data_IF_492652153322
#
_entry.id   IF_492652153322
#
_cell.length_a   1.000
_cell.length_b   1.000
_cell.length_c   1.000
_cell.angle_alpha   90.00
_cell.angle_beta   90.00
_cell.angle_gamma   90.00
#
_symmetry.space_group_name_H-M   'P 1'
#
loop_
_entity.id
_entity.type
_entity.pdbx_description
1 polymer ?
#
# COMPACT_ATOMS: atom_id res chain seq x y z
N UNK A 1 -41.50 -11.85 -8.55
CA UNK A 1 -42.56 -11.85 -7.20
C UNK A 1 -41.54 -11.87 -5.94
N UNK A 2 -40.23 -11.05 -5.37
CA UNK A 2 -40.98 -9.71 -4.28
C UNK A 2 -40.55 -10.64 -3.06
N UNK A 3 -39.35 -9.89 -2.52
CA UNK A 3 -39.07 -10.07 -0.93
C UNK A 3 -40.48 -9.50 -0.09
N UNK A 4 -40.27 -9.74 1.02
CA UNK A 4 -40.23 -8.89 2.28
C UNK A 4 -39.07 -9.07 3.51
N UNK A 5 -38.72 -8.24 4.12
CA UNK A 5 -38.52 -8.02 5.77
C UNK A 5 -38.02 -8.51 6.59
N UNK A 6 -37.02 -8.50 7.22
CA UNK A 6 -36.43 -7.42 8.09
C UNK A 6 -37.14 -7.42 9.47
N UNK A 7 -36.22 -7.16 10.32
CA UNK A 7 -36.07 -7.14 11.73
C UNK A 7 -34.72 -8.01 12.68
N UNK A 8 -34.23 -7.18 13.07
CA UNK A 8 -33.51 -7.24 14.66
C UNK A 8 -32.85 -7.77 14.92
N UNK A 9 -31.55 -7.89 15.25
CA UNK A 9 -31.00 -7.83 16.68
C UNK A 9 -29.20 -7.26 16.82
N UNK A 10 -28.66 -6.58 17.69
CA UNK A 10 -29.17 -5.36 18.24
C UNK A 10 -27.62 -5.00 18.62
N UNK A 11 -27.04 -3.20 18.65
CA UNK A 11 -25.76 -2.55 19.23
C UNK A 11 -26.51 -2.57 20.53
N UNK A 12 -26.16 -3.57 21.78
CA UNK A 12 -26.12 -3.04 22.43
C UNK A 12 -25.53 -3.68 23.95
N UNK A 13 -24.49 -3.06 24.38
CA UNK A 13 -23.32 -3.52 25.24
C UNK A 13 -22.91 -2.07 25.80
N UNK A 14 -23.43 -0.98 25.80
CA UNK A 14 -22.55 -0.01 26.40
C UNK A 14 -22.95 -0.21 28.09
N UNK A 15 -22.40 -0.06 28.82
CA UNK A 15 -22.43 0.48 30.59
C UNK A 15 -23.30 -0.38 31.31
N UNK A 16 -22.88 -1.39 31.91
CA UNK A 16 -23.35 -1.71 33.47
C UNK A 16 -22.10 -2.24 34.12
N UNK A 17 -21.44 -2.31 35.07
CA UNK A 17 -21.15 -2.72 36.30
C UNK A 17 -19.92 -1.37 36.89
N UNK A 18 -19.97 -0.39 37.22
CA UNK A 18 -20.42 -0.46 38.80
C UNK A 18 -18.82 -0.88 39.54
N UNK A 19 -17.77 -0.40 39.59
CA UNK A 19 -17.58 0.24 40.91
C UNK A 19 -17.99 -0.23 42.31
N UNK A 20 -17.09 -1.58 42.52
CA UNK A 20 -17.14 -1.87 43.79
C UNK A 20 -16.15 -2.59 44.28
N UNK A 21 -15.22 -2.47 44.61
CA UNK A 21 -13.85 -3.12 45.57
C UNK A 21 -13.21 -1.98 45.80
N UNK A 22 -13.27 -0.45 46.10
CA UNK A 22 -12.51 0.15 46.30
C UNK A 22 -12.08 -0.34 48.35
N UNK A 23 -11.23 -1.60 48.83
CA UNK A 23 -10.53 -0.97 50.03
C UNK A 23 -9.11 -1.95 49.99
N UNK A 24 -7.74 -1.66 50.07
CA UNK A 24 -7.12 -2.25 50.96
C UNK A 24 -6.51 -1.27 52.28
N UNK A 25 -6.27 -1.72 53.27
CA UNK A 25 -6.55 -1.45 54.96
C UNK A 25 -5.15 -0.72 54.63
N UNK A 26 -5.06 0.47 55.85
CA UNK A 26 -4.05 0.71 56.72
C UNK A 26 -2.57 0.65 56.46
N UNK A 27 -2.15 1.36 55.91
CA UNK A 27 -1.14 2.07 56.81
C UNK A 27 -0.19 1.28 57.59
N UNK A 28 1.37 1.70 57.69
CA UNK A 28 2.22 2.00 58.39
C UNK A 28 3.32 0.55 58.98
N UNK A 29 4.17 0.46 58.08
CA UNK A 29 5.65 -0.23 58.81
C UNK A 29 6.72 0.54 57.68
N UNK A 30 7.21 1.89 58.22
CA UNK A 30 8.15 2.21 59.16
C UNK A 30 9.64 1.84 58.22
N UNK A 31 10.46 2.48 58.26
CA UNK A 31 12.05 2.15 57.68
C UNK A 31 12.59 1.98 56.45
N UNK A 32 13.19 2.38 55.73
CA UNK A 32 14.40 2.71 55.00
C UNK A 32 14.65 3.51 53.81
N UNK A 33 15.46 4.43 53.50
CA UNK A 33 15.77 4.71 52.12
C UNK A 33 16.43 3.88 51.49
N UNK A 34 16.25 3.30 50.55
CA UNK A 34 16.55 2.50 49.61
C UNK A 34 16.24 3.90 48.32
N UNK A 35 17.39 4.33 47.56
CA UNK A 35 17.37 5.27 46.59
C UNK A 35 16.97 4.53 45.31
N UNK A 36 15.91 4.07 45.56
CA UNK A 36 15.32 3.16 44.14
C UNK A 36 14.87 4.64 43.21
N UNK A 37 16.47 4.70 42.25
CA UNK A 37 16.21 5.00 41.10
C UNK A 37 15.13 4.33 39.68
N UNK A 38 14.17 5.46 40.03
CA UNK A 38 12.95 4.67 39.20
C UNK A 38 13.25 4.24 37.86
N UNK A 39 13.57 2.72 37.93
CA UNK A 39 13.96 2.35 36.10
C UNK A 39 12.81 2.50 35.71
N UNK A 40 12.22 3.36 35.26
CA UNK A 40 11.21 3.86 33.80
C UNK A 40 12.01 2.74 32.98
N UNK A 41 11.97 1.47 32.44
CA UNK A 41 12.05 0.38 32.24
C UNK A 41 11.92 1.13 30.90
N UNK A 42 12.85 1.75 30.03
CA UNK A 42 13.37 2.12 28.95
C UNK A 42 13.70 0.45 28.45
N UNK A 43 12.69 0.19 28.08
CA UNK A 43 12.79 -0.77 26.66
C UNK A 43 13.62 -0.31 25.69
N UNK A 44 14.84 0.02 26.15
CA UNK A 44 15.93 0.06 24.39
C UNK A 44 14.85 -1.12 23.71
N UNK A 45 14.59 -0.42 22.53
CA UNK A 45 14.56 -1.14 21.67
C UNK A 45 15.79 -0.84 20.92
N UNK A 46 16.66 -2.03 21.66
CA UNK A 46 17.93 -1.81 20.20
C UNK A 46 17.36 -2.23 19.17
N UNK A 47 17.12 -1.64 18.47
CA UNK A 47 16.94 -1.65 17.24
C UNK A 47 18.10 -1.50 16.00
N UNK A 48 19.12 -1.12 16.36
CA UNK A 48 19.97 -1.39 15.10
C UNK A 48 19.17 -2.34 14.39
N UNK A 49 19.31 -4.07 14.31
CA UNK A 49 18.80 -4.44 13.59
C UNK A 49 17.37 -4.65 12.80
N UNK A 50 16.68 -3.81 13.46
CA UNK A 50 15.10 -3.74 13.23
C UNK A 50 14.90 -3.28 11.92
N UNK A 51 15.57 -2.03 12.01
CA UNK A 51 15.80 -0.90 10.99
C UNK A 51 15.61 -1.47 9.62
N UNK A 52 16.67 -2.09 9.43
CA UNK A 52 16.99 -2.37 8.09
C UNK A 52 15.74 -3.58 7.19
N UNK A 53 15.35 -4.42 8.78
CA UNK A 53 14.23 -5.23 8.49
C UNK A 53 13.28 -4.76 7.82
N UNK A 54 13.06 -3.08 8.30
CA UNK A 54 11.66 -2.13 8.29
C UNK A 54 11.93 -1.74 6.64
N UNK A 55 13.13 -1.16 6.31
CA UNK A 55 14.04 -0.68 4.68
C UNK A 55 13.87 -1.48 3.76
N UNK A 56 14.21 -2.73 4.19
CA UNK A 56 13.82 -4.04 3.04
C UNK A 56 12.38 -4.08 2.76
N UNK A 57 11.31 -4.01 3.75
CA UNK A 57 9.88 -4.24 3.39
C UNK A 57 10.08 -3.34 2.54
N UNK A 58 9.87 -2.14 3.35
CA UNK A 58 9.40 -0.72 2.93
C UNK A 58 9.61 -0.96 1.22
N UNK A 59 11.19 -1.32 0.55
CA UNK A 59 11.66 -1.37 -0.70
C UNK A 59 10.62 -2.48 -1.61
N UNK A 60 10.29 -3.59 -0.99
CA UNK A 60 9.44 -4.53 -1.68
C UNK A 60 8.29 -4.04 -1.77
N UNK A 61 7.40 -3.31 -0.87
CA UNK A 61 6.21 -2.77 -0.90
C UNK A 61 6.37 -1.73 -2.00
N UNK A 62 7.16 -0.63 -1.66
CA UNK A 62 7.73 0.52 -2.65
C UNK A 62 7.71 0.26 -3.90
N UNK A 63 8.54 -1.15 -4.58
CA UNK A 63 8.73 -1.50 -5.56
C UNK A 63 7.35 -2.16 -6.44
N UNK A 64 6.99 -3.00 -5.67
CA UNK A 64 5.63 -3.75 -6.12
C UNK A 64 4.22 -2.59 -6.28
N UNK A 65 4.66 -1.04 -5.20
CA UNK A 65 3.54 0.18 -6.12
C UNK A 65 3.93 0.88 -6.99
N UNK A 66 5.77 1.21 -7.30
CA UNK A 66 5.73 1.47 -8.83
C UNK A 66 5.77 0.53 -9.79
N UNK A 67 5.39 -0.37 -9.59
CA UNK A 67 5.36 -1.01 -10.83
C UNK A 67 3.45 -0.83 -11.24
N UNK A 68 2.82 -0.60 -10.75
CA UNK A 68 1.12 -0.38 -10.93
C UNK A 68 1.17 0.89 -12.66
N UNK A 69 2.48 1.40 -12.37
CA UNK A 69 2.12 2.21 -13.95
C UNK A 69 2.35 1.59 -15.06
N UNK A 70 2.88 0.76 -15.25
CA UNK A 70 3.04 -0.31 -16.27
C UNK A 70 1.90 -0.77 -16.88
N UNK A 71 0.33 -0.71 -16.02
CA UNK A 71 -0.73 -1.00 -16.67
C UNK A 71 -1.02 0.19 -17.64
N UNK A 72 -0.50 1.73 -17.10
CA UNK A 72 -0.84 2.64 -18.16
C UNK A 72 -0.21 2.14 -19.31
N UNK A 73 1.02 2.33 -19.94
CA UNK A 73 1.51 1.52 -20.86
C UNK A 73 0.65 0.48 -22.11
N UNK A 74 0.35 -0.80 -20.83
CA UNK A 74 -0.73 -1.69 -21.78
C UNK A 74 -1.99 -1.11 -21.87
N UNK A 75 -2.53 -0.67 -21.61
CA UNK A 75 -3.68 0.31 -22.06
C UNK A 75 -3.59 1.24 -22.94
N UNK A 76 -2.78 2.03 -22.94
CA UNK A 76 -1.90 3.07 -24.11
C UNK A 76 -1.89 2.06 -25.41
N UNK A 77 -0.85 1.11 -25.20
CA UNK A 77 -0.69 -0.04 -26.10
C UNK A 77 -2.00 -0.72 -26.98
N UNK A 78 -2.81 -0.60 -25.98
CA UNK A 78 -4.82 -1.02 -26.79
C UNK A 78 -4.96 -0.39 -27.22
N UNK A 79 -4.64 0.97 -27.02
CA UNK A 79 -5.78 1.79 -27.70
C UNK A 79 -5.27 2.19 -28.55
N UNK A 80 -3.80 2.28 -29.10
CA UNK A 80 -2.73 2.06 -29.90
C UNK A 80 -3.23 1.38 -31.03
N UNK A 81 -3.39 0.55 -31.12
CA UNK A 81 -3.80 -0.76 -32.20
C UNK A 81 -4.94 -1.11 -32.19
N UNK A 82 -5.31 -0.69 -30.86
CA UNK A 82 -7.22 -0.72 -31.52
C UNK A 82 -7.50 -0.08 -32.36
N UNK A 83 -7.12 1.44 -32.64
CA UNK A 83 -6.93 2.68 -33.07
C UNK A 83 -6.58 2.29 -34.57
N UNK A 84 -5.58 1.70 -34.96
CA UNK A 84 -5.25 1.29 -36.24
C UNK A 84 -5.25 0.59 -36.69
N UNK A 85 -6.04 -0.59 -36.31
CA UNK A 85 -6.83 -1.53 -36.89
C UNK A 85 -8.43 -1.32 -37.56
N UNK A 86 -8.88 -0.09 -37.14
CA UNK A 86 -9.82 0.77 -37.12
C UNK A 86 -9.67 1.63 -38.54
N UNK A 87 -8.53 2.30 -38.16
CA UNK A 87 -8.23 3.15 -39.32
C UNK A 87 -7.92 2.75 -40.80
N UNK A 88 -7.43 1.35 -40.66
CA UNK A 88 -6.33 0.50 -41.84
C UNK A 88 -7.98 0.15 -42.09
N UNK A 89 -9.62 -0.45 -41.38
CA UNK A 89 -10.09 -0.98 -41.66
C UNK A 89 -11.65 0.38 -42.92
N UNK A 90 -10.73 1.19 -42.22
CA UNK A 90 -11.55 2.86 -43.42
C UNK A 90 -10.50 2.92 -44.77
N UNK A 91 -9.74 2.39 -44.56
CA UNK A 91 -8.51 3.30 -45.57
C UNK A 91 -7.53 2.59 -45.75
N UNK A 92 -7.55 1.32 -46.47
CA UNK A 92 -6.31 0.26 -46.40
C UNK A 92 -4.97 0.80 -47.37
N UNK A 93 -5.12 1.69 -48.22
CA UNK A 93 -4.43 2.43 -49.10
C UNK A 93 -2.91 2.93 -48.01
N UNK A 94 -3.38 3.99 -47.25
CA UNK A 94 -2.63 4.57 -46.01
C UNK A 94 -1.76 3.72 -45.22
N UNK A 95 -1.77 2.06 -45.44
CA UNK A 95 -1.22 1.29 -43.85
C UNK A 95 -0.07 1.31 -43.97
N UNK A 96 0.85 1.66 -44.48
CA UNK A 96 2.35 2.34 -44.29
C UNK A 96 2.51 3.13 -43.37
N UNK A 97 1.78 4.41 -43.41
CA UNK A 97 2.20 5.70 -42.75
C UNK A 97 1.02 5.61 -41.62
N UNK A 98 0.33 4.65 -41.57
CA UNK A 98 -0.61 4.16 -39.94
C UNK A 98 0.65 3.75 -39.51
N UNK A 99 0.83 2.65 -40.01
CA UNK A 99 1.61 1.46 -39.16
C UNK A 99 3.17 2.54 -38.80
N UNK A 100 3.46 3.07 -39.35
CA UNK A 100 4.98 3.73 -39.12
C UNK A 100 4.27 4.98 -37.80
N UNK A 101 3.05 5.38 -37.94
CA UNK A 101 2.94 6.10 -36.65
C UNK A 101 2.02 5.32 -35.37
N UNK A 102 1.38 4.30 -35.56
CA UNK A 102 0.98 2.99 -34.31
C UNK A 102 2.78 2.74 -33.73
N UNK A 103 3.78 2.31 -34.62
CA UNK A 103 5.29 2.02 -34.02
C UNK A 103 5.19 2.69 -32.98
N UNK A 104 5.44 4.35 -34.09
CA UNK A 104 5.94 5.74 -32.83
C UNK A 104 5.12 5.51 -31.57
N UNK A 105 3.60 5.58 -31.52
CA UNK A 105 3.09 5.54 -30.93
C UNK A 105 2.95 4.51 -29.84
N UNK A 106 3.42 2.97 -30.09
CA UNK A 106 3.82 2.06 -29.40
C UNK A 106 5.28 2.14 -28.64
N UNK A 107 6.24 2.60 -29.02
CA UNK A 107 7.05 3.27 -28.66
C UNK A 107 7.65 3.97 -27.51
N UNK A 108 6.58 4.89 -27.68
CA UNK A 108 6.67 5.85 -26.60
C UNK A 108 5.54 5.44 -25.24
N UNK A 109 4.50 4.34 -26.25
CA UNK A 109 4.12 3.86 -24.82
C UNK A 109 4.92 3.81 -24.01
N UNK A 110 5.76 2.30 -24.72
CA UNK A 110 6.77 1.18 -23.91
C UNK A 110 8.05 2.09 -23.48
N UNK A 111 7.97 3.44 -23.98
CA UNK A 111 9.36 4.16 -23.13
C UNK A 111 8.45 5.01 -21.57
N UNK A 112 7.13 4.77 -21.71
CA UNK A 112 6.74 5.03 -20.16
C UNK A 112 6.52 4.13 -19.19
N UNK A 113 6.10 3.15 -19.93
CA UNK A 113 6.05 1.81 -19.15
C UNK A 113 7.64 1.07 -18.66
N UNK A 114 8.65 1.35 -18.86
CA UNK A 114 10.00 0.98 -19.20
C UNK A 114 10.64 1.77 -18.05
N UNK A 115 10.10 2.93 -18.27
CA UNK A 115 10.66 3.86 -17.30
C UNK A 115 9.68 4.14 -15.80
N UNK A 116 8.64 3.28 -16.04
CA UNK A 116 7.94 2.95 -14.56
C UNK A 116 8.59 1.82 -13.83
N UNK A 117 9.17 0.80 -15.23
CA UNK A 117 9.77 -0.34 -14.55
C UNK A 117 11.18 0.22 -14.12
N UNK A 118 11.96 1.17 -14.52
CA UNK A 118 13.71 1.69 -14.16
C UNK A 118 13.24 1.91 -13.12
N UNK A 119 12.15 3.06 -12.28
CA UNK A 119 12.10 3.93 -11.08
C UNK A 119 12.05 2.46 -10.01
N UNK A 120 10.97 1.27 -10.85
CA UNK A 120 10.91 0.14 -9.75
C UNK A 120 12.01 -0.97 -9.11
N UNK A 121 12.82 -0.96 -10.45
CA UNK A 121 14.22 -1.60 -10.15
C UNK A 121 15.31 -0.37 -9.25
N UNK A 122 15.07 0.75 -9.52
CA UNK A 122 15.87 1.24 -8.56
C UNK A 122 15.67 1.83 -7.00
N UNK A 123 14.33 1.26 -6.84
CA UNK A 123 13.96 1.39 -5.77
C UNK A 123 14.01 -0.38 -5.14
N UNK A 124 14.28 -1.37 -5.81
CA UNK A 124 14.22 -2.67 -5.65
C UNK A 124 16.56 -3.28 -5.02
N UNK A 125 16.84 -2.42 -6.44
CA UNK A 125 18.03 -2.75 -6.29
C UNK A 125 19.12 -1.89 -6.01
N UNK A 126 19.03 -0.10 -6.27
CA UNK A 126 19.37 0.68 -5.99
C UNK A 126 19.51 1.23 -4.49
N UNK A 127 18.39 2.03 -4.40
CA UNK A 127 18.02 2.64 -3.14
C UNK A 127 17.78 1.21 -2.00
#
# INVERSE_FOLDING_TARGET
>A
MQAPLGLVSSPALFRCCSRALARPVSVSVFSRPEVQTVQLTRREFQTSAVSRDIDTAAKFIGAGAATVGVAGSGAGIGTVFGSLIIGYARNPSLKQQLFSYAILGFALSEAMGLFCLMVAFLILFAM
#
